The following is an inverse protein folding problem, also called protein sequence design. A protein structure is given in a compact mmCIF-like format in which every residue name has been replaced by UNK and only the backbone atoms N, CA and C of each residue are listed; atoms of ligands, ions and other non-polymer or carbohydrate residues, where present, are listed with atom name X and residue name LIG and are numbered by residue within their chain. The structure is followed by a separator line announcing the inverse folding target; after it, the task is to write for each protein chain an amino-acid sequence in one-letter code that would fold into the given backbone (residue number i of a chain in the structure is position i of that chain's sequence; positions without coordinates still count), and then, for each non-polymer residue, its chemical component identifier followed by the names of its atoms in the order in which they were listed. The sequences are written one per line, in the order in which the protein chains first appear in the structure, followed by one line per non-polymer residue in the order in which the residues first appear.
data_IF_626929778982
#
_entry.id   IF_626929778982
#
_cell.length_a   1.000
_cell.length_b   1.000
_cell.length_c   1.000
_cell.angle_alpha   90.00
_cell.angle_beta   90.00
_cell.angle_gamma   90.00
#
_symmetry.space_group_name_H-M   'P 1'
#
loop_
_entity.id
_entity.type
_entity.pdbx_description
1 polymer ?
#
# COMPACT_ATOMS: atom_id res chain seq x y z
N UNK A 1 2.56 -8.55 3.00
CA UNK A 1 1.35 -6.98 2.95
C UNK A 1 1.56 -7.01 1.47
N UNK A 2 0.34 -6.17 0.75
CA UNK A 2 0.33 -5.77 -0.14
C UNK A 2 -0.05 -4.36 -0.14
N UNK A 3 0.12 -3.53 -1.56
CA UNK A 3 -0.36 -2.02 -1.26
C UNK A 3 -1.79 -2.43 -2.86
N UNK A 4 -2.99 -1.98 -2.43
CA UNK A 4 -3.87 -1.67 -3.52
C UNK A 4 -3.74 -0.35 -3.45
N UNK A 5 -3.40 0.48 -4.75
CA UNK A 5 -3.93 2.04 -4.86
C UNK A 5 -5.51 1.99 -5.84
N UNK A 6 -6.19 2.43 -5.06
CA UNK A 6 -7.58 3.39 -5.82
C UNK A 6 -7.34 4.94 -5.92
N UNK A 7 -7.77 5.16 -6.48
CA UNK A 7 -8.62 7.05 -6.98
C UNK A 7 -9.98 6.95 -5.95
N UNK A 8 -10.16 6.31 -5.49
CA UNK A 8 -11.72 6.45 -4.83
C UNK A 8 -11.02 6.57 -3.62
N UNK A 9 -10.41 6.49 -2.80
CA UNK A 9 -9.57 6.65 -1.47
C UNK A 9 -9.41 7.64 -1.01
N UNK A 10 -10.25 8.10 0.23
CA UNK A 10 -9.55 9.50 0.79
C UNK A 10 -9.07 9.36 2.07
N UNK A 11 -9.04 8.03 2.88
CA UNK A 11 -8.26 7.72 4.36
C UNK A 11 -8.08 6.45 3.50
N UNK A 12 -6.81 6.45 4.57
CA UNK A 12 -5.66 4.99 3.90
C UNK A 12 -6.32 4.19 5.11
N UNK A 13 -6.06 3.19 4.88
CA UNK A 13 -6.94 2.02 5.58
C UNK A 13 -6.23 0.67 5.22
N UNK A 14 -5.92 -0.11 6.51
CA UNK A 14 -5.20 -1.63 6.54
C UNK A 14 -6.22 -2.15 7.07
N UNK A 15 -6.05 -3.71 6.26
CA UNK A 15 -7.03 -4.35 6.47
C UNK A 15 -6.25 -5.87 6.92
N UNK A 16 -6.30 -6.40 7.86
CA UNK A 16 -5.99 -8.31 7.76
C UNK A 16 -6.97 -9.09 7.98
N UNK A 17 -7.04 -10.11 6.95
CA UNK A 17 -7.49 -11.14 6.83
C UNK A 17 -6.86 -12.53 7.52
N UNK A 18 -7.88 -13.55 7.99
CA UNK A 18 -7.87 -14.45 8.77
C UNK A 18 -6.52 -15.84 8.59
N UNK A 19 -5.80 -15.57 7.41
CA UNK A 19 -5.30 -16.12 6.37
C UNK A 19 -3.82 -15.52 6.88
N UNK A 20 -3.97 -14.53 7.16
CA UNK A 20 -2.76 -13.83 7.75
C UNK A 20 -1.80 -12.64 6.39
N UNK A 21 -3.09 -12.53 5.15
CA UNK A 21 -2.89 -12.02 4.40
C UNK A 21 -3.13 -10.35 5.04
N UNK A 22 -2.22 -9.48 4.86
CA UNK A 22 -2.54 -7.86 5.31
C UNK A 22 -2.32 -6.82 3.42
N UNK A 23 -3.49 -6.42 3.74
CA UNK A 23 -3.87 -5.23 2.30
C UNK A 23 -3.47 -3.82 2.68
N UNK A 24 -2.95 -3.00 2.60
CA UNK A 24 -3.27 -1.88 2.65
C UNK A 24 -3.80 -0.90 1.54
N UNK A 25 -4.85 -0.73 1.59
CA UNK A 25 -5.58 0.54 0.30
C UNK A 25 -5.45 2.34 0.58
N UNK A 26 -4.47 2.31 -0.70
CA UNK A 26 -3.91 3.90 -0.61
C UNK A 26 -4.11 4.69 -1.89
N UNK A 27 -4.23 5.87 -1.79
CA UNK A 27 -4.87 6.70 -3.32
C UNK A 27 -3.15 7.19 -3.57
N UNK A 28 -2.59 7.55 -4.99
CA UNK A 28 -1.76 8.33 -5.57
C UNK A 28 -1.60 9.81 -5.03
N UNK A 29 -2.79 10.69 -4.88
CA UNK A 29 -2.39 11.82 -4.22
C UNK A 29 -1.90 11.88 -2.84
N UNK A 30 -2.04 10.95 -1.77
CA UNK A 30 -1.27 10.88 -1.03
C UNK A 30 -0.06 10.72 -0.48
N UNK A 31 0.72 11.66 0.02
CA UNK A 31 2.06 11.39 0.67
C UNK A 31 2.40 10.29 1.26
N UNK A 32 3.63 9.85 1.22
CA UNK A 32 3.96 8.64 2.44
C UNK A 32 3.52 9.26 4.17
N UNK A 33 4.07 10.52 3.93
CA UNK A 33 3.95 10.98 5.47
C UNK A 33 2.07 10.88 5.82
N UNK A 34 1.36 11.64 4.56
CA UNK A 34 0.06 11.69 5.00
C UNK A 34 -0.37 10.01 5.38
N UNK A 35 -0.20 9.27 4.73
CA UNK A 35 -0.50 7.75 4.86
C UNK A 35 -0.07 7.45 6.40
N UNK A 36 1.01 7.58 6.37
CA UNK A 36 2.03 7.19 7.65
C UNK A 36 1.20 7.61 8.59
N UNK A 37 0.83 9.01 8.99
CA UNK A 37 0.05 10.05 10.04
C UNK A 37 -1.34 8.73 10.18
N UNK A 38 -2.15 8.27 9.52
CA UNK A 38 -3.15 6.84 9.38
C UNK A 38 -3.19 5.50 9.87
N UNK A 39 -2.37 5.17 9.25
CA UNK A 39 -1.74 3.77 9.53
C UNK A 39 0.01 3.22 9.82
N UNK A 40 0.56 4.35 10.10
CA UNK A 40 1.54 4.30 10.83
C UNK A 40 1.90 3.34 11.86
N UNK A 41 0.74 3.88 12.79
CA UNK A 41 0.94 3.00 14.48
C UNK A 41 0.46 1.73 13.85
N UNK A 42 -0.37 1.44 13.47
CA UNK A 42 -0.65 -0.04 12.99
C UNK A 42 -0.20 -0.58 12.54
N UNK A 43 0.39 -0.79 11.63
CA UNK A 43 1.79 -1.40 10.89
C UNK A 43 2.98 -2.50 12.21
N UNK A 44 3.30 -3.29 12.04
CA UNK A 44 4.10 -4.08 12.41
C UNK A 44 5.83 -3.74 12.03
N UNK A 45 6.97 -3.59 12.38
CA UNK A 45 8.23 -3.00 12.11
C UNK A 45 8.16 -4.25 10.37
N UNK A 46 8.16 -5.04 10.45
CA UNK A 46 7.97 -5.63 8.53
C UNK A 46 7.22 -5.22 7.98
N UNK A 47 5.73 -4.98 8.15
CA UNK A 47 4.85 -3.96 7.45
C UNK A 47 5.58 -2.98 6.73
N UNK A 48 6.07 -2.19 7.94
CA UNK A 48 6.54 -0.54 7.51
C UNK A 48 7.47 -0.81 6.70
N UNK A 49 8.30 -1.50 6.93
CA UNK A 49 9.63 -1.94 6.03
C UNK A 49 9.09 -2.30 4.48
N UNK A 50 7.76 -3.41 4.59
CA UNK A 50 7.28 -3.41 3.10
C UNK A 50 6.78 -2.25 3.05
N UNK A 51 5.97 -1.52 3.74
CA UNK A 51 5.53 -0.03 2.96
C UNK A 51 6.42 1.25 2.24
N UNK A 52 7.39 1.24 3.39
CA UNK A 52 8.56 1.90 2.74
C UNK A 52 9.05 1.40 1.39
N UNK A 53 9.33 0.32 1.31
CA UNK A 53 10.28 -0.25 -0.09
C UNK A 53 9.18 -0.25 -1.04
N UNK A 54 7.66 -0.68 -0.74
CA UNK A 54 7.05 -0.24 -2.23
C UNK A 54 6.27 1.32 -2.67
N UNK A 55 6.18 2.20 -1.24
CA UNK A 55 5.48 3.09 -1.59
C UNK A 55 6.76 4.32 -1.68
N UNK A 56 7.71 4.22 -0.66
CA UNK A 56 8.31 5.63 -0.40
C UNK A 56 9.81 5.60 -1.21
N UNK A 57 10.47 4.20 -1.32
CA UNK A 57 11.68 3.76 -2.27
C UNK A 57 11.62 4.40 -3.65
N UNK A 58 11.92 4.92 -4.44
CA UNK A 58 12.45 5.66 -5.07
C UNK A 58 13.72 5.40 -6.35
N UNK A 59 14.28 4.25 -5.41
CA UNK A 59 15.60 3.63 -6.05
C UNK A 59 15.32 3.00 -7.13
N UNK A 60 13.81 2.05 -7.14
CA UNK A 60 13.33 1.69 -8.71
C UNK A 60 12.26 1.98 -9.13
N UNK A 61 11.83 1.96 -10.19
CA UNK A 61 10.62 2.21 -10.67
C UNK A 61 9.46 1.20 -10.43
N UNK A 62 8.36 1.91 -9.79
CA UNK A 62 7.43 0.97 -9.58
C UNK A 62 6.93 0.44 -10.50
N UNK A 63 6.18 -1.09 -10.36
CA UNK A 63 5.28 -1.82 -11.17
C UNK A 63 3.71 -1.92 -10.38
N UNK A 64 2.62 -1.73 -11.70
CA UNK A 64 1.92 -2.13 -11.03
C UNK A 64 1.28 -3.12 -11.54
N UNK A 65 -0.15 -4.23 -11.03
CA UNK A 65 -0.49 -4.97 -11.44
C UNK A 65 -2.11 -4.73 -11.43
N UNK A 66 -2.82 -4.05 -12.80
CA UNK A 66 -4.06 -4.18 -12.72
C UNK A 66 -5.01 -5.17 -12.24
N UNK A 67 -6.21 -4.11 -11.57
CA UNK A 67 -6.59 -5.45 -10.82
C UNK A 67 -8.29 -5.34 -11.76
N UNK A 68 -8.73 -6.90 -12.32
CA UNK A 68 -9.75 -6.93 -13.27
C UNK A 68 -10.82 -6.58 -12.85
N UNK A 69 -12.11 -5.84 -13.91
CA UNK A 69 -13.37 -4.79 -13.44
C UNK A 69 -13.24 -4.25 -12.88
N UNK A 70 -11.67 -3.52 -12.23
CA UNK A 70 -11.69 -1.90 -11.37
C UNK A 70 -10.78 -1.46 -12.14
N UNK A 71 -10.88 0.34 -11.51
CA UNK A 71 -9.54 0.74 -11.94
C UNK A 71 -8.46 1.11 -11.26
N UNK A 72 -8.60 0.07 -10.34
CA UNK A 72 -7.33 -0.21 -9.23
C UNK A 72 -6.10 -0.94 -9.68
N UNK A 73 -5.10 -0.92 -9.08
CA UNK A 73 -4.38 -1.41 -8.96
C UNK A 73 -3.42 -1.84 -7.97
N UNK A 74 -2.80 -3.29 -7.64
CA UNK A 74 -1.35 -3.23 -6.79
C UNK A 74 -0.30 -3.19 -7.14
N UNK A 75 0.80 -2.56 -5.91
CA UNK A 75 2.07 -3.00 -6.21
C UNK A 75 2.54 -3.80 -6.33
N UNK A 76 3.48 -4.47 -7.21
CA UNK A 76 4.27 -5.08 -7.45
C UNK A 76 5.39 -5.07 -6.79
N UNK A 77 5.47 -6.36 -5.48
CA UNK A 77 6.39 -7.01 -4.53
C UNK A 77 7.93 -6.72 -5.52
N UNK A 78 8.27 -5.77 -4.60
CA UNK A 78 10.56 -5.73 -5.30
C UNK A 78 10.80 -7.10 -4.64
N UNK A 79 11.86 -7.51 -5.40
CA UNK A 79 12.53 -8.62 -4.97
C UNK A 79 14.28 -8.06 -4.52
#
# INVERSE_FOLDING_TARGET
MRIRVSESVSVPSISRSENGSVELLINTELSYEDIKVFIGDLLTDDEYLIFHTLWADDLSKRSFIPIEGTPDFFIESRK
#
